data_IF_690936135730
#
_entry.id   IF_690936135730
#
_cell.length_a   1.000
_cell.length_b   1.000
_cell.length_c   1.000
_cell.angle_alpha   90.00
_cell.angle_beta   90.00
_cell.angle_gamma   90.00
#
_symmetry.space_group_name_H-M   'P 1'
#
loop_
_entity.id
_entity.type
_entity.pdbx_description
1 polymer ?
#
# COMPACT_ATOMS: atom_id res chain seq x y z
N UNK A 1 9.06 -17.32 19.48
CA UNK A 1 9.46 -17.87 18.84
C UNK A 1 10.93 -18.57 19.04
N UNK A 2 11.74 -18.07 18.97
CA UNK A 2 13.00 -18.53 20.06
C UNK A 2 13.15 -19.53 20.48
N UNK A 3 12.61 -20.25 21.44
CA UNK A 3 12.06 -20.61 22.48
C UNK A 3 11.48 -22.46 21.84
N UNK A 4 10.21 -22.07 20.83
CA UNK A 4 9.96 -23.09 19.73
C UNK A 4 10.87 -23.54 18.63
N UNK A 5 11.98 -22.89 18.32
CA UNK A 5 13.31 -23.06 17.87
C UNK A 5 14.01 -24.01 18.64
N UNK A 6 14.56 -23.76 19.72
CA UNK A 6 15.01 -23.99 20.64
C UNK A 6 14.82 -25.82 20.94
N UNK A 7 13.31 -26.27 21.06
CA UNK A 7 12.41 -27.50 21.22
C UNK A 7 12.80 -27.83 19.72
N UNK A 8 12.53 -27.60 18.82
CA UNK A 8 12.81 -28.25 17.15
C UNK A 8 14.29 -28.38 16.89
N UNK A 9 15.10 -28.11 17.73
CA UNK A 9 16.69 -28.54 17.70
C UNK A 9 16.55 -29.86 18.54
N UNK A 10 16.29 -29.87 19.81
CA UNK A 10 16.00 -30.62 20.72
C UNK A 10 15.61 -32.12 20.14
N UNK A 11 14.24 -32.46 19.18
CA UNK A 11 13.48 -33.27 18.61
C UNK A 11 14.65 -33.85 17.85
N UNK A 12 15.27 -32.95 16.88
CA UNK A 12 16.24 -33.24 16.04
C UNK A 12 17.56 -33.99 16.25
N UNK A 13 17.67 -33.67 17.83
CA UNK A 13 18.81 -34.71 18.51
C UNK A 13 18.24 -35.63 19.07
N UNK A 14 16.73 -35.83 19.29
CA UNK A 14 16.04 -36.92 19.42
C UNK A 14 15.92 -36.83 21.26
N UNK A 15 16.22 -35.86 22.04
CA UNK A 15 16.32 -35.94 23.14
C UNK A 15 14.45 -35.35 23.75
N UNK A 16 13.90 -34.95 22.88
CA UNK A 16 11.96 -34.59 23.32
C UNK A 16 11.77 -35.34 22.35
N UNK A 17 10.50 -35.94 22.74
CA UNK A 17 9.58 -36.03 21.22
C UNK A 17 8.20 -35.20 21.41
N UNK A 18 8.43 -35.54 19.49
CA UNK A 18 7.87 -34.11 18.71
C UNK A 18 6.26 -34.11 18.99
N UNK A 19 5.91 -35.33 19.74
CA UNK A 19 4.32 -35.11 20.11
C UNK A 19 4.10 -33.82 21.78
N UNK A 20 5.05 -34.18 22.07
CA UNK A 20 4.70 -33.66 23.59
C UNK A 20 5.22 -31.99 23.39
N UNK A 21 5.99 -31.99 22.25
CA UNK A 21 6.29 -30.43 21.71
C UNK A 21 4.83 -30.01 21.04
N UNK A 22 4.47 -30.16 20.40
CA UNK A 22 3.15 -30.30 19.78
C UNK A 22 1.60 -29.73 20.30
N UNK A 23 1.90 -31.04 21.37
CA UNK A 23 0.66 -30.69 22.26
C UNK A 23 1.06 -29.67 23.61
N UNK A 24 1.82 -29.04 23.49
CA UNK A 24 2.19 -28.05 25.11
C UNK A 24 1.95 -26.63 24.05
N UNK A 25 2.73 -26.71 22.65
CA UNK A 25 2.32 -25.27 22.01
C UNK A 25 0.77 -25.26 21.77
N UNK A 26 -0.08 -26.58 21.28
CA UNK A 26 -0.97 -26.85 21.42
C UNK A 26 -2.04 -25.84 22.18
N UNK A 27 -1.95 -26.55 23.42
CA UNK A 27 -3.13 -25.90 24.22
C UNK A 27 -2.61 -24.50 24.86
N UNK A 28 -1.76 -23.76 24.33
CA UNK A 28 -1.76 -22.01 24.91
C UNK A 28 -1.85 -21.47 23.40
N UNK A 29 -1.94 -22.17 22.15
CA UNK A 29 -2.40 -21.52 21.50
C UNK A 29 -3.94 -21.75 20.92
N UNK A 30 -4.49 -22.40 21.99
CA UNK A 30 -5.83 -23.21 21.77
C UNK A 30 -6.52 -21.93 22.77
N UNK A 31 -5.98 -21.81 23.44
CA UNK A 31 -6.50 -20.95 24.54
C UNK A 31 -6.08 -19.44 24.44
N UNK A 32 -5.31 -19.29 23.74
CA UNK A 32 -5.15 -17.49 22.72
C UNK A 32 -6.09 -17.42 21.87
N UNK A 33 -6.16 -18.75 21.09
CA UNK A 33 -7.30 -18.70 19.49
C UNK A 33 -8.68 -18.49 20.50
N UNK A 34 -9.22 -19.19 21.65
CA UNK A 34 -10.71 -19.08 21.95
C UNK A 34 -10.69 -17.54 22.40
N UNK A 35 -9.69 -17.31 23.28
CA UNK A 35 -10.08 -15.63 23.88
C UNK A 35 -10.50 -14.91 22.93
N UNK A 36 -9.35 -15.11 21.54
CA UNK A 36 -9.72 -14.09 20.42
C UNK A 36 -10.87 -14.11 19.88
N UNK A 37 -11.73 -15.40 19.36
CA UNK A 37 -12.84 -15.79 19.34
C UNK A 37 -13.85 -15.04 20.67
N UNK A 38 -13.92 -15.42 21.32
CA UNK A 38 -14.58 -14.30 22.57
C UNK A 38 -14.36 -13.29 22.60
N UNK A 39 -13.26 -12.71 22.07
CA UNK A 39 -13.31 -11.07 22.31
C UNK A 39 -12.92 -10.69 20.87
N UNK A 40 -13.24 -10.86 19.94
CA UNK A 40 -13.75 -10.95 18.59
C UNK A 40 -15.12 -10.54 18.64
N UNK A 41 -15.94 -9.55 19.51
CA UNK A 41 -17.60 -9.07 19.07
C UNK A 41 -17.25 -9.26 17.21
N UNK A 42 -18.62 -9.80 16.68
CA UNK A 42 -18.84 -9.65 15.98
C UNK A 42 -18.90 -7.61 15.16
N UNK A 43 -17.90 -7.57 14.92
CA UNK A 43 -17.04 -6.23 13.71
C UNK A 43 -17.90 -6.57 13.36
N UNK A 44 -19.36 -5.80 13.00
CA UNK A 44 -20.19 -5.35 12.38
C UNK A 44 -19.36 -4.61 10.99
N UNK A 45 -18.33 -5.03 10.38
CA UNK A 45 -17.36 -4.27 9.48
C UNK A 45 -18.54 -2.87 8.45
N UNK A 46 -19.39 -2.68 9.25
CA UNK A 46 -19.59 -0.99 8.90
C UNK A 46 -17.76 -0.36 8.74
N UNK A 47 -16.85 -0.83 8.73
CA UNK A 47 -16.24 0.27 8.25
C UNK A 47 -16.80 1.16 7.45
N UNK A 48 -16.63 2.48 8.07
CA UNK A 48 -17.41 3.69 6.76
C UNK A 48 -17.22 3.13 5.55
N UNK A 49 -17.56 2.47 4.97
CA UNK A 49 -16.87 2.22 3.67
C UNK A 49 -17.25 3.63 2.89
N UNK A 50 -16.27 4.83 2.37
CA UNK A 50 -16.73 6.09 1.93
C UNK A 50 -17.39 5.97 0.64
N UNK A 51 -18.78 6.12 0.72
CA UNK A 51 -19.19 6.03 -0.33
C UNK A 51 -19.38 7.22 -1.42
N UNK A 52 -18.26 6.77 -2.94
CA UNK A 52 -18.01 7.31 -3.80
C UNK A 52 -19.00 7.71 -4.91
N UNK A 53 -19.21 9.21 -5.69
CA UNK A 53 -20.08 9.49 -6.27
C UNK A 53 -19.70 8.43 -7.56
N UNK A 54 -18.64 7.88 -7.86
CA UNK A 54 -18.62 6.89 -8.82
C UNK A 54 -19.56 5.81 -9.06
N UNK A 55 -20.07 5.77 -10.03
CA UNK A 55 -20.60 4.43 -10.31
C UNK A 55 -20.30 3.09 -10.99
N UNK A 56 -20.64 1.72 -10.93
CA UNK A 56 -20.41 0.80 -11.20
C UNK A 56 -20.71 0.72 -12.52
N UNK A 57 -20.07 0.20 -13.59
CA UNK A 57 -20.14 0.15 -15.02
C UNK A 57 -21.07 -0.94 -15.12
N UNK A 58 -21.08 -1.97 -14.02
CA UNK A 58 -21.82 -3.24 -14.40
C UNK A 58 -23.21 -2.84 -13.88
N UNK A 59 -23.87 -2.23 -13.10
CA UNK A 59 -24.67 -2.54 -12.03
C UNK A 59 -25.45 -1.18 -12.07
N UNK A 60 -24.73 -0.07 -12.16
CA UNK A 60 -25.16 1.43 -11.84
C UNK A 60 -24.84 1.84 -10.60
N UNK A 61 -25.01 0.91 -9.50
CA UNK A 61 -25.13 1.16 -8.23
C UNK A 61 -23.45 2.07 -7.85
N UNK A 62 -23.49 2.63 -6.57
CA UNK A 62 -22.06 3.32 -6.36
C UNK A 62 -20.80 2.69 -5.45
N UNK A 63 -19.90 3.24 -6.15
CA UNK A 63 -19.02 2.29 -5.52
C UNK A 63 -18.27 2.90 -3.87
N UNK A 64 -17.54 1.68 -3.41
CA UNK A 64 -17.20 2.02 -1.56
C UNK A 64 -15.83 1.86 -2.25
N UNK A 65 -14.91 2.64 -0.88
CA UNK A 65 -13.77 2.09 -0.32
C UNK A 65 -13.45 1.51 -0.25
N UNK A 66 -12.74 0.33 -0.14
CA UNK A 66 -12.08 -1.03 0.55
C UNK A 66 -10.63 -0.62 0.66
N UNK A 67 -10.27 -1.19 1.49
CA UNK A 67 -8.71 -1.80 1.69
C UNK A 67 -8.25 -3.08 1.14
N UNK A 68 -7.33 -3.04 0.66
CA UNK A 68 -6.86 -4.52 0.47
C UNK A 68 -5.48 -5.03 0.84
N UNK A 69 -4.65 -5.89 0.04
CA UNK A 69 -3.59 -5.90 0.37
C UNK A 69 -2.23 -5.04 -0.25
N UNK A 70 -3.18 -4.36 -1.37
CA UNK A 70 -2.30 -3.74 -2.27
C UNK A 70 -2.53 -2.39 -2.42
N UNK A 71 -3.35 -1.93 -1.10
CA UNK A 71 -3.93 -0.51 -1.16
C UNK A 71 -5.38 -0.38 -0.88
N UNK A 72 -5.89 1.05 -0.73
CA UNK A 72 -7.11 1.26 -1.21
C UNK A 72 -7.77 1.08 -2.52
N UNK A 73 -8.67 0.49 -2.32
CA UNK A 73 -9.37 0.64 -4.19
C UNK A 73 -11.06 0.44 -4.13
N UNK A 74 -11.88 1.15 -5.32
CA UNK A 74 -13.03 0.81 -5.58
C UNK A 74 -13.75 -0.34 -5.19
N UNK A 75 -14.53 -0.53 -4.83
CA UNK A 75 -15.76 -1.79 -4.89
C UNK A 75 -16.84 -1.45 -5.34
N UNK A 76 -18.04 -2.60 -6.04
CA UNK A 76 -19.60 -2.37 -6.27
C UNK A 76 -19.70 -2.53 -4.61
N UNK A 77 -20.35 -1.44 -4.27
CA UNK A 77 -21.71 -1.67 -3.34
C UNK A 77 -22.65 -2.89 -3.28
N UNK A 78 -22.58 -3.41 -4.38
CA UNK A 78 -23.94 -4.47 -4.32
C UNK A 78 -23.05 -5.87 -4.05
N UNK A 79 -22.24 -6.24 -4.27
CA UNK A 79 -21.07 -7.47 -3.55
C UNK A 79 -21.91 -8.06 -2.56
N UNK A 80 -22.33 -9.41 -2.54
CA UNK A 80 -21.01 -10.40 -3.17
C UNK A 80 -22.14 -10.55 -4.83
N UNK A 81 -23.22 -10.06 -5.10
CA UNK A 81 -23.68 -10.20 -6.36
C UNK A 81 -23.01 -9.28 -7.39
N UNK A 82 -22.37 -8.14 -7.62
CA UNK A 82 -21.38 -7.36 -8.36
C UNK A 82 -20.42 -7.29 -7.99
N UNK A 83 -19.12 -8.25 -8.07
CA UNK A 83 -17.98 -8.15 -7.85
C UNK A 83 -16.99 -7.13 -9.05
N UNK A 84 -17.45 -6.17 -9.11
CA UNK A 84 -16.95 -5.16 -10.30
C UNK A 84 -15.66 -4.42 -9.27
N UNK A 85 -14.51 -4.27 -9.32
CA UNK A 85 -13.27 -3.25 -8.70
C UNK A 85 -12.67 -2.70 -9.58
N UNK A 86 -12.74 -1.15 -9.40
CA UNK A 86 -11.90 -0.79 -9.66
C UNK A 86 -10.40 -0.22 -9.01
N UNK A 87 -9.42 0.54 -9.34
CA UNK A 87 -8.03 0.72 -8.56
C UNK A 87 -8.35 2.28 -7.99
N UNK A 88 -8.34 2.43 -6.90
CA UNK A 88 -8.25 3.83 -6.58
C UNK A 88 -6.83 4.46 -6.19
N UNK A 89 -6.34 5.23 -7.15
CA UNK A 89 -4.86 5.49 -6.80
C UNK A 89 -5.14 6.62 -6.05
N UNK A 90 -3.89 6.94 -4.70
CA UNK A 90 -4.01 8.19 -4.41
C UNK A 90 -3.39 9.36 -5.01
N UNK A 91 -3.74 10.58 -5.50
CA UNK A 91 -3.35 11.78 -6.01
C UNK A 91 -2.51 12.09 -5.08
N UNK A 92 -1.00 12.91 -5.73
CA UNK A 92 -0.16 13.28 -4.81
C UNK A 92 -0.40 15.04 -5.19
N UNK A 93 -1.36 15.66 -5.87
CA UNK A 93 -1.89 17.06 -5.81
C UNK A 93 -0.93 17.64 -7.12
N UNK A 94 0.05 16.97 -7.41
CA UNK A 94 0.99 17.52 -8.49
C UNK A 94 0.57 17.70 -10.10
N UNK A 95 0.35 18.29 -10.86
CA UNK A 95 0.24 18.24 -12.26
C UNK A 95 1.27 17.81 -13.22
N UNK A 96 0.96 16.80 -14.31
CA UNK A 96 1.71 16.35 -15.30
C UNK A 96 2.30 17.01 -15.89
N UNK A 97 3.48 17.31 -16.18
CA UNK A 97 4.22 18.40 -17.32
C UNK A 97 4.14 17.75 -18.48
N UNK A 98 3.91 16.54 -18.75
CA UNK A 98 3.44 16.31 -19.83
C UNK A 98 2.14 17.29 -20.85
N UNK A 99 1.05 16.83 -20.34
CA UNK A 99 -0.18 16.89 -20.33
C UNK A 99 -1.16 17.51 -19.10
N UNK A 100 -1.29 17.82 -18.27
CA UNK A 100 -1.71 18.95 -17.30
C UNK A 100 -2.44 18.03 -16.29
N UNK A 101 -2.83 16.46 -16.67
CA UNK A 101 -3.43 15.49 -15.95
C UNK A 101 -2.85 15.71 -14.36
N UNK A 102 -3.45 15.03 -13.73
CA UNK A 102 -3.30 14.60 -12.33
C UNK A 102 -1.91 13.43 -12.48
N UNK A 103 -0.98 13.23 -11.18
CA UNK A 103 0.02 12.36 -10.98
C UNK A 103 -0.36 11.25 -10.14
N UNK A 104 -0.86 9.94 -9.71
CA UNK A 104 -0.85 9.04 -9.07
C UNK A 104 0.19 8.08 -8.50
N UNK A 105 -0.10 7.97 -7.24
CA UNK A 105 0.53 6.87 -6.31
C UNK A 105 0.63 5.29 -7.12
N UNK A 106 1.46 5.05 -7.30
CA UNK A 106 1.19 3.40 -8.10
C UNK A 106 2.52 2.86 -7.67
N UNK A 107 1.94 0.81 -7.68
CA UNK A 107 2.76 0.09 -6.86
C UNK A 107 3.67 -0.39 -8.09
N UNK A 108 4.45 -0.79 -8.27
CA UNK A 108 5.34 -1.68 -9.59
C UNK A 108 5.41 -3.30 -9.00
N UNK A 109 5.25 -4.56 -10.02
CA UNK A 109 5.21 -5.52 -9.95
C UNK A 109 6.14 -6.29 -8.74
N UNK A 110 7.24 -5.86 -8.73
CA UNK A 110 8.53 -5.61 -7.49
C UNK A 110 8.44 -5.00 -5.87
N UNK A 111 6.73 -4.73 -6.09
CA UNK A 111 6.30 -3.73 -4.45
C UNK A 111 7.15 -2.18 -4.61
N UNK A 112 8.30 -1.91 -5.51
CA UNK A 112 8.34 -0.45 -5.60
C UNK A 112 7.63 0.44 -5.66
N UNK A 113 7.48 1.59 -5.11
CA UNK A 113 6.18 2.79 -5.18
C UNK A 113 6.79 3.38 -6.50
N UNK A 114 5.69 4.16 -7.53
CA UNK A 114 6.21 5.16 -8.52
C UNK A 114 4.99 5.83 -8.60
N UNK A 115 5.30 7.13 -9.18
CA UNK A 115 4.37 7.95 -9.66
C UNK A 115 4.12 8.21 -10.80
N UNK A 116 3.21 8.23 -11.59
CA UNK A 116 2.60 8.51 -12.95
C UNK A 116 1.30 8.71 -12.94
N UNK A 117 1.72 9.41 -13.98
CA UNK A 117 -0.04 10.48 -14.89
C UNK A 117 -1.02 9.22 -14.87
N UNK A 118 -1.82 10.01 -14.65
CA UNK A 118 -3.63 9.18 -14.48
C UNK A 118 -3.71 8.99 -15.70
N UNK A 119 -3.62 9.51 -16.47
CA UNK A 119 -3.99 9.66 -17.99
C UNK A 119 -3.31 8.74 -18.83
N UNK A 120 -2.60 7.39 -18.47
CA UNK A 120 -2.20 6.08 -19.48
C UNK A 120 -2.85 5.43 -19.70
N UNK A 121 -2.80 5.19 -21.24
CA UNK A 121 -1.51 5.01 -22.01
C UNK A 121 -1.25 6.13 -22.70
N UNK A 122 -2.00 7.14 -22.39
CA UNK A 122 -1.51 8.35 -23.92
C UNK A 122 -1.09 9.57 -23.13
N UNK A 123 -0.49 9.21 -21.58
CA UNK A 123 0.91 9.68 -20.98
C UNK A 123 2.05 8.62 -20.49
N UNK A 124 3.17 8.87 -21.23
CA UNK A 124 4.32 7.89 -20.20
C UNK A 124 4.81 8.80 -19.29
N UNK A 125 4.16 9.56 -19.06
CA UNK A 125 5.14 10.41 -17.98
C UNK A 125 4.79 9.57 -16.14
N UNK A 126 6.56 9.21 -16.05
CA UNK A 126 6.81 8.34 -14.76
C UNK A 126 7.55 8.80 -13.75
N UNK A 127 7.22 8.74 -12.46
CA UNK A 127 8.56 9.14 -12.00
C UNK A 127 9.16 8.28 -10.68
N UNK A 128 10.22 7.78 -9.79
CA UNK A 128 10.55 7.13 -8.94
C UNK A 128 10.29 7.70 -7.64
N UNK A 129 10.19 8.93 -7.50
CA UNK A 129 10.39 9.81 -6.37
C UNK A 129 9.12 10.67 -6.33
N UNK A 130 8.91 11.03 -5.24
CA UNK A 130 7.39 12.04 -5.12
C UNK A 130 7.96 12.95 -5.48
N UNK A 131 6.85 13.57 -6.69
CA UNK A 131 7.19 14.60 -7.00
C UNK A 131 6.37 16.06 -6.21
N UNK A 132 6.84 16.86 -6.16
CA UNK A 132 6.56 18.20 -5.15
C UNK A 132 6.29 19.12 -6.31
N UNK A 133 5.26 20.04 -5.56
CA UNK A 133 4.76 21.12 -6.46
C UNK A 133 5.67 22.35 -6.73
N UNK A 134 6.88 22.29 -6.48
CA UNK A 134 7.99 23.69 -6.29
C UNK A 134 8.73 22.94 -7.60
N UNK A 135 8.87 24.13 -8.52
CA UNK A 135 9.65 23.76 -9.84
C UNK A 135 10.94 24.43 -9.29
N UNK A 136 12.13 23.55 -10.07
CA UNK A 136 13.53 24.21 -10.19
C UNK A 136 13.77 25.68 -11.07
N UNK A 137 14.70 25.78 -10.03
CA UNK A 137 14.93 27.58 -10.54
C UNK A 137 15.68 27.73 -11.71
N UNK A 138 16.91 26.71 -11.81
CA UNK A 138 17.52 26.46 -13.14
C UNK A 138 17.15 25.64 -14.37
N UNK A 139 15.91 24.79 -14.18
CA UNK A 139 15.72 24.54 -15.70
C UNK A 139 14.17 24.32 -15.93
N UNK A 140 13.38 24.52 -14.63
CA UNK A 140 11.93 24.70 -14.58
C UNK A 140 11.25 23.26 -14.48
N UNK A 141 11.98 22.11 -14.31
CA UNK A 141 11.21 20.84 -14.50
C UNK A 141 10.73 21.42 -12.58
N UNK A 142 10.34 20.54 -12.67
CA UNK A 142 9.47 19.44 -11.64
C UNK A 142 10.63 19.19 -9.99
N UNK A 143 10.98 18.96 -9.52
CA UNK A 143 11.61 18.69 -8.16
C UNK A 143 10.84 17.85 -7.44
N UNK A 144 11.36 16.62 -6.56
CA UNK A 144 11.33 15.36 -6.29
C UNK A 144 12.21 15.21 -4.59
N UNK A 145 10.96 14.61 -4.25
CA UNK A 145 11.44 14.28 -2.77
C UNK A 145 11.98 13.22 -2.77
N UNK A 146 13.65 12.86 -2.03
CA UNK A 146 14.58 12.00 -1.86
C UNK A 146 15.14 11.90 -0.72
N UNK A 147 14.69 10.59 0.45
CA UNK A 147 14.51 9.81 1.47
C UNK A 147 16.76 9.92 1.47
N UNK A 148 17.11 10.55 3.11
CA UNK A 148 18.58 10.35 3.02
C UNK A 148 18.45 9.85 4.48
N UNK A 149 19.78 9.59 4.78
CA UNK A 149 20.13 8.92 6.00
C UNK A 149 19.86 10.68 7.29
N UNK A 150 19.89 11.50 6.44
CA UNK A 150 19.41 12.85 7.94
C UNK A 150 18.34 13.78 7.49
N UNK A 151 17.37 12.90 6.50
CA UNK A 151 16.03 13.65 6.50
C UNK A 151 15.69 13.65 4.66
N UNK A 152 15.41 14.37 4.25
CA UNK A 152 14.19 14.76 3.16
C UNK A 152 15.21 15.61 2.12
N UNK A 153 15.60 15.33 1.17
CA UNK A 153 16.42 15.99 -0.04
C UNK A 153 15.10 16.41 -1.02
N UNK A 154 15.24 17.77 -1.70
CA UNK A 154 14.43 18.24 -3.01
C UNK A 154 15.50 17.90 -4.08
N UNK A 155 15.43 17.10 -4.77
CA UNK A 155 16.28 16.92 -6.53
C UNK A 155 15.67 17.63 -7.44
N UNK A 156 16.11 17.54 -8.45
CA UNK A 156 15.79 18.07 -9.90
C UNK A 156 15.14 16.93 -10.36
N UNK A 157 13.95 17.02 -11.26
CA UNK A 157 13.58 15.68 -11.40
C UNK A 157 14.55 15.41 -13.04
N UNK A 158 14.93 16.38 -13.77
CA UNK A 158 15.80 16.09 -14.83
C UNK A 158 17.31 15.76 -14.66
N UNK A 159 17.48 14.47 -15.21
CA UNK A 159 18.71 14.18 -15.49
C UNK A 159 19.91 15.36 -15.87
N UNK A 160 19.89 16.29 -16.47
CA UNK A 160 20.72 17.57 -16.86
C UNK A 160 20.93 18.39 -15.50
N UNK A 161 20.37 18.42 -14.49
CA UNK A 161 20.22 19.80 -13.86
C UNK A 161 20.67 19.12 -12.17
N UNK A 162 21.49 19.47 -11.91
CA UNK A 162 22.50 18.89 -10.25
C UNK A 162 21.61 19.88 -9.64
N UNK A 163 20.77 20.05 -9.30
CA UNK A 163 19.70 21.74 -8.21
C UNK A 163 19.36 20.12 -7.11
N UNK A 164 20.11 20.79 -6.25
CA UNK A 164 19.02 20.30 -4.96
C UNK A 164 19.49 21.06 -3.86
N UNK A 165 18.33 21.17 -2.99
CA UNK A 165 18.00 21.85 -1.92
C UNK A 165 17.55 20.85 -0.62
N UNK A 166 18.37 20.54 0.61
CA UNK A 166 17.90 20.40 1.63
C UNK A 166 16.47 20.77 2.60
N UNK A 167 15.83 20.00 2.66
CA UNK A 167 13.95 20.39 3.48
C UNK A 167 14.27 20.21 5.10
N UNK A 168 14.71 20.90 6.01
CA UNK A 168 14.99 20.62 7.06
C UNK A 168 13.32 20.04 8.06
#
# INVERSE_FOLDING_TARGET
TAEMEEQLDKIEEGQVKWYEVVEEFYEDFYNTLKIAEEQMEEIDVKEEVEVTDVKCELCGRNMVVKKGRYGKFLACSGFPECKNTKPLYEKVGVKCPKCGGEIVKKKSKKGRTYYACENAPDCDFILWDKPVEEKCPVCGSMLVEKNTKNGHILKCSNPGCDYQKEVK
#
